data_IF_520207941372
#
_entry.id   IF_520207941372
#
_cell.length_a   1.000
_cell.length_b   1.000
_cell.length_c   1.000
_cell.angle_alpha   90.00
_cell.angle_beta   90.00
_cell.angle_gamma   90.00
#
_symmetry.space_group_name_H-M   'P 1'
#
loop_
_entity.id
_entity.type
_entity.pdbx_description
1 polymer ?
#
# COMPACT_ATOMS: atom_id res chain seq x y z
N UNK A 1 -61.75 -39.76 7.07
CA UNK A 1 -61.08 -40.91 6.35
C UNK A 1 -60.99 -39.91 4.82
N UNK A 2 -59.69 -39.02 4.16
CA UNK A 2 -58.26 -39.53 5.21
C UNK A 2 -57.71 -38.56 3.72
N UNK A 3 -56.70 -38.56 4.96
CA UNK A 3 -55.45 -36.96 3.94
C UNK A 3 -55.49 -36.82 2.44
N UNK A 4 -54.75 -35.75 1.90
CA UNK A 4 -53.79 -35.91 1.52
C UNK A 4 -52.97 -33.99 1.44
N UNK A 5 -52.48 -33.62 2.61
CA UNK A 5 -51.53 -32.41 2.11
C UNK A 5 -50.23 -32.75 1.29
N UNK A 6 -50.30 -31.98 0.03
CA UNK A 6 -48.52 -32.13 -0.56
C UNK A 6 -48.69 -30.69 -1.47
N UNK A 7 -48.56 -29.35 -1.09
CA UNK A 7 -46.79 -28.95 -0.11
C UNK A 7 -46.22 -28.56 -1.49
N UNK A 8 -46.18 -26.95 -1.63
CA UNK A 8 -45.89 -26.19 -2.22
C UNK A 8 -44.31 -25.96 -2.21
N UNK A 9 -43.16 -26.49 -2.83
CA UNK A 9 -42.27 -26.52 -2.62
C UNK A 9 -41.53 -25.17 -3.55
N UNK A 10 -41.91 -23.79 -3.17
CA UNK A 10 -41.03 -22.38 -3.37
C UNK A 10 -39.38 -23.22 -3.39
N UNK A 11 -38.92 -22.88 -4.30
CA UNK A 11 -37.07 -22.99 -4.37
C UNK A 11 -36.41 -21.60 -3.98
N UNK A 12 -36.30 -21.53 -2.56
CA UNK A 12 -35.26 -20.37 -2.36
C UNK A 12 -34.08 -20.22 -2.99
N UNK A 13 -33.50 -18.93 -2.91
CA UNK A 13 -32.41 -18.50 -3.99
C UNK A 13 -31.35 -19.46 -3.13
N UNK A 14 -30.84 -20.29 -4.36
CA UNK A 14 -29.57 -21.22 -3.88
C UNK A 14 -28.15 -20.38 -3.33
N UNK A 15 -28.00 -21.07 -1.83
CA UNK A 15 -26.81 -20.40 -1.24
C UNK A 15 -25.66 -20.36 -3.03
N UNK A 16 -25.00 -19.18 -3.19
CA UNK A 16 -23.86 -19.74 -3.69
C UNK A 16 -22.71 -20.14 -2.98
N UNK A 17 -22.63 -21.29 -3.27
CA UNK A 17 -21.35 -22.19 -2.37
C UNK A 17 -20.11 -21.22 -3.03
N UNK A 18 -19.46 -20.29 -1.63
CA UNK A 18 -18.59 -19.80 -1.90
C UNK A 18 -17.27 -20.69 -2.70
N UNK A 19 -17.18 -20.68 -3.83
CA UNK A 19 -15.47 -21.15 -4.44
C UNK A 19 -14.63 -20.81 -3.86
N UNK A 20 -13.77 -21.79 -3.30
CA UNK A 20 -12.53 -21.02 -3.16
C UNK A 20 -11.77 -21.63 -4.32
N UNK A 21 -11.08 -20.36 -4.45
CA UNK A 21 -9.84 -20.20 -5.84
C UNK A 21 -8.95 -21.45 -5.45
N UNK A 22 -8.70 -22.22 -5.96
CA UNK A 22 -8.36 -23.31 -5.51
C UNK A 22 -6.71 -23.42 -6.43
N UNK A 23 -6.62 -21.99 -7.42
CA UNK A 23 -5.28 -22.32 -7.85
C UNK A 23 -5.03 -20.73 -7.74
N UNK A 24 -3.27 -20.42 -8.05
CA UNK A 24 -2.80 -19.53 -8.36
C UNK A 24 -2.97 -18.52 -9.30
N UNK A 25 -3.51 -19.25 -10.39
CA UNK A 25 -3.85 -18.85 -12.39
C UNK A 25 -5.22 -18.46 -11.65
N UNK A 26 -6.31 -19.32 -11.45
CA UNK A 26 -7.32 -18.81 -11.20
C UNK A 26 -7.26 -17.29 -10.71
N UNK A 27 -6.37 -16.73 -9.40
CA UNK A 27 -7.09 -15.75 -9.02
C UNK A 27 -6.25 -14.66 -9.44
N UNK A 28 -4.76 -14.79 -10.37
CA UNK A 28 -4.69 -13.96 -11.16
C UNK A 28 -5.57 -13.56 -12.62
N UNK A 29 -6.10 -14.22 -13.45
CA UNK A 29 -7.39 -14.26 -14.21
C UNK A 29 -8.43 -13.67 -13.41
N UNK A 30 -8.91 -13.68 -12.24
CA UNK A 30 -10.19 -12.83 -11.63
C UNK A 30 -9.23 -11.93 -11.13
N UNK A 31 -8.50 -11.40 -10.99
CA UNK A 31 -7.83 -10.11 -10.52
C UNK A 31 -7.36 -9.29 -11.74
N UNK A 32 -6.89 -9.81 -12.89
CA UNK A 32 -6.89 -8.72 -13.70
C UNK A 32 -8.54 -8.28 -14.45
N UNK A 33 -9.39 -9.58 -14.37
CA UNK A 33 -10.82 -9.21 -14.72
C UNK A 33 -11.39 -8.09 -13.58
N UNK A 34 -11.03 -7.97 -12.40
CA UNK A 34 -11.85 -7.15 -11.38
C UNK A 34 -11.44 -5.50 -12.42
N UNK A 35 -9.84 -5.88 -11.93
CA UNK A 35 -8.89 -4.88 -12.88
C UNK A 35 -9.46 -3.90 -13.94
N UNK A 36 -10.15 -4.50 -15.13
CA UNK A 36 -10.52 -4.10 -16.34
C UNK A 36 -12.24 -3.41 -16.27
N UNK A 37 -12.66 -4.62 -15.48
CA UNK A 37 -14.06 -3.89 -14.78
C UNK A 37 -14.00 -2.25 -14.00
N UNK A 38 -13.23 -1.87 -13.24
CA UNK A 38 -12.90 -1.03 -12.17
C UNK A 38 -11.44 -1.06 -12.49
N UNK A 39 -10.51 0.18 -12.89
CA UNK A 39 -9.55 0.39 -12.38
C UNK A 39 -8.96 1.04 -10.96
N UNK A 40 -7.67 0.35 -10.79
CA UNK A 40 -7.07 0.84 -9.83
C UNK A 40 -7.50 2.00 -8.87
N UNK A 41 -7.26 3.28 -9.47
CA UNK A 41 -6.93 4.81 -9.39
C UNK A 41 -8.89 5.04 -9.37
N UNK A 42 -9.93 3.92 -10.00
CA UNK A 42 -11.69 4.10 -9.47
C UNK A 42 -11.79 3.87 -8.63
N UNK A 43 -11.24 2.68 -8.17
CA UNK A 43 -11.20 2.03 -6.71
C UNK A 43 -10.46 2.72 -5.64
N UNK A 44 -9.32 3.71 -5.48
CA UNK A 44 -8.97 4.02 -4.54
C UNK A 44 -9.91 5.82 -4.45
N UNK A 45 -9.55 6.34 -5.88
CA UNK A 45 -11.07 7.60 -5.67
C UNK A 45 -12.34 6.73 -4.90
N UNK A 46 -12.43 5.64 -4.96
CA UNK A 46 -14.25 5.70 -4.40
C UNK A 46 -13.94 5.39 -2.75
N UNK A 47 -12.47 5.36 -2.46
CA UNK A 47 -12.34 5.02 -0.78
C UNK A 47 -11.82 6.52 -0.38
N UNK A 48 -11.73 7.23 -1.04
CA UNK A 48 -11.40 9.01 -0.43
C UNK A 48 -12.81 9.27 -0.53
N UNK A 49 -13.40 9.38 -1.73
CA UNK A 49 -15.08 10.07 -2.01
C UNK A 49 -15.67 9.24 -1.47
N UNK A 50 -15.54 7.67 -0.28
CA UNK A 50 -16.46 7.48 0.23
C UNK A 50 -15.97 7.39 2.06
N UNK A 51 -15.00 7.90 2.42
CA UNK A 51 -13.90 8.08 3.56
C UNK A 51 -14.18 6.63 4.22
N UNK A 52 -13.56 5.63 3.07
CA UNK A 52 -14.12 4.28 3.45
C UNK A 52 -13.01 3.47 4.88
N UNK A 53 -11.90 4.50 4.81
CA UNK A 53 -11.20 4.04 6.10
C UNK A 53 -11.12 5.13 7.45
N UNK A 54 -12.41 5.76 7.72
CA UNK A 54 -12.81 6.17 9.00
C UNK A 54 -12.16 7.18 9.57
N UNK A 55 -11.10 7.73 9.53
CA UNK A 55 -10.63 9.12 9.73
C UNK A 55 -10.86 10.58 9.43
N UNK A 56 -11.39 10.98 10.55
CA UNK A 56 -11.69 12.38 10.63
C UNK A 56 -10.41 13.90 10.42
N UNK A 57 -9.07 13.10 10.54
CA UNK A 57 -7.74 14.25 9.99
C UNK A 57 -7.32 13.73 9.01
N UNK A 58 -7.72 12.58 8.38
CA UNK A 58 -6.70 12.05 6.90
C UNK A 58 -7.62 11.11 6.14
N UNK A 59 -7.76 11.78 4.73
CA UNK A 59 -8.35 10.85 4.20
C UNK A 59 -7.96 9.38 3.43
N UNK A 60 -6.43 9.53 4.20
CA UNK A 60 -5.62 8.09 3.77
C UNK A 60 -5.99 7.06 5.21
N UNK A 61 -6.52 7.24 6.05
CA UNK A 61 -7.33 7.01 6.86
C UNK A 61 -6.55 6.95 8.36
N UNK A 62 -6.33 6.35 9.54
CA UNK A 62 -6.35 6.21 10.58
C UNK A 62 -4.63 5.74 10.86
N UNK A 63 -3.88 5.37 9.87
CA UNK A 63 -2.74 5.01 9.88
C UNK A 63 -1.88 6.19 9.52
N UNK A 64 -2.59 7.16 8.80
CA UNK A 64 -1.79 8.46 8.52
C UNK A 64 -1.84 9.59 9.54
N UNK A 65 -2.77 9.37 10.52
CA UNK A 65 -2.91 10.42 11.54
C UNK A 65 -1.69 10.75 12.91
N UNK A 66 -1.64 11.86 13.02
CA UNK A 66 -0.95 11.99 13.85
C UNK A 66 -0.36 11.32 15.05
N UNK A 67 -1.19 10.67 14.97
CA UNK A 67 -1.21 9.54 16.78
C UNK A 67 -0.54 8.72 16.15
N UNK A 68 -0.85 8.20 15.40
CA UNK A 68 -0.30 6.69 14.46
C UNK A 68 1.19 7.05 13.62
N UNK A 69 1.64 7.98 13.52
CA UNK A 69 2.93 8.45 12.84
C UNK A 69 4.01 9.28 13.69
N UNK A 70 3.45 9.35 15.12
CA UNK A 70 4.62 10.20 16.45
C UNK A 70 6.36 9.40 15.98
N UNK A 71 6.54 8.23 16.18
CA UNK A 71 7.49 7.47 15.92
C UNK A 71 8.54 7.87 14.36
N UNK A 72 7.50 7.67 14.01
CA UNK A 72 8.05 7.78 12.33
C UNK A 72 8.68 9.05 11.68
N UNK A 73 7.73 10.18 12.47
CA UNK A 73 7.75 11.51 11.85
C UNK A 73 8.74 12.18 12.59
N UNK A 74 9.69 11.51 13.80
CA UNK A 74 10.52 12.21 14.95
C UNK A 74 11.64 11.37 14.19
N UNK A 75 11.77 10.18 13.44
CA UNK A 75 12.85 9.07 13.31
C UNK A 75 13.53 9.39 11.82
N UNK A 76 12.52 10.04 11.18
CA UNK A 76 12.39 10.01 9.61
C UNK A 76 13.64 10.72 8.69
N UNK A 77 13.74 11.91 9.44
CA UNK A 77 14.64 12.44 9.16
C UNK A 77 16.21 12.26 8.96
N UNK A 78 16.43 11.89 10.75
CA UNK A 78 17.63 11.25 10.95
C UNK A 78 18.28 9.69 10.29
N UNK A 79 16.92 8.99 9.83
CA UNK A 79 17.05 7.83 9.25
C UNK A 79 17.37 8.41 7.59
N UNK A 80 16.73 9.60 6.81
CA UNK A 80 17.72 9.81 5.72
C UNK A 80 18.50 10.46 5.63
N UNK A 81 19.17 11.05 6.53
CA UNK A 81 20.71 11.70 6.68
C UNK A 81 21.41 10.63 6.33
N UNK A 82 21.65 9.15 7.72
CA UNK A 82 22.37 8.39 7.92
C UNK A 82 22.40 7.86 6.68
N UNK A 83 21.53 7.57 5.94
CA UNK A 83 21.57 6.76 4.70
C UNK A 83 22.15 7.82 3.10
N UNK A 84 22.19 9.69 3.55
CA UNK A 84 22.67 9.87 2.28
C UNK A 84 21.54 10.50 1.29
N UNK A 85 20.52 10.29 1.96
CA UNK A 85 19.63 11.01 0.62
C UNK A 85 19.84 12.20 0.83
N UNK A 86 19.72 12.34 -0.77
CA UNK A 86 19.35 14.07 -1.29
C UNK A 86 18.06 13.39 -1.52
N UNK A 87 17.17 12.75 -2.23
CA UNK A 87 16.19 12.29 -2.75
C UNK A 87 14.93 11.58 -2.39
N UNK A 88 13.59 11.63 -2.04
CA UNK A 88 12.84 10.99 -1.57
C UNK A 88 11.77 11.09 -2.38
N UNK A 89 11.25 9.16 -3.03
CA UNK A 89 10.34 9.16 -3.38
C UNK A 89 9.27 8.65 -2.44
N UNK A 90 8.01 9.53 -2.36
CA UNK A 90 6.87 8.89 -1.02
C UNK A 90 5.77 8.23 -1.73
N UNK A 91 5.70 7.41 -1.86
CA UNK A 91 4.79 6.34 -2.73
C UNK A 91 4.09 4.90 -2.17
N UNK A 92 2.75 5.19 -1.67
CA UNK A 92 1.76 6.16 -2.34
C UNK A 92 2.13 7.48 -1.35
N UNK A 93 1.94 8.58 -1.40
CA UNK A 93 2.51 9.80 -0.47
C UNK A 93 0.74 10.06 0.23
N UNK A 94 -0.08 10.10 -0.47
CA UNK A 94 -1.55 10.06 0.52
C UNK A 94 -1.72 11.47 0.18
N UNK A 95 -2.73 11.99 1.13
CA UNK A 95 -2.82 13.57 1.58
C UNK A 95 -1.87 14.39 2.15
N UNK A 96 -0.65 13.67 2.41
CA UNK A 96 0.39 14.56 2.60
C UNK A 96 0.36 14.68 4.72
N UNK A 97 -0.62 14.27 5.33
CA UNK A 97 -1.15 14.81 6.21
C UNK A 97 0.39 14.68 7.40
N UNK A 98 0.42 13.41 7.89
CA UNK A 98 1.71 13.43 8.53
C UNK A 98 3.02 14.20 8.10
N UNK A 99 3.13 13.81 6.59
CA UNK A 99 4.33 14.15 6.18
C UNK A 99 5.13 15.30 6.57
N UNK A 100 3.63 16.44 5.87
CA UNK A 100 3.75 17.90 6.30
C UNK A 100 4.49 18.27 7.46
N UNK A 101 4.92 17.64 8.26
CA UNK A 101 5.46 18.02 9.87
C UNK A 101 6.68 17.07 9.79
N UNK A 102 6.97 16.47 9.02
CA UNK A 102 8.48 16.19 8.99
C UNK A 102 9.19 16.83 8.23
N UNK A 103 10.82 17.84 9.28
CA UNK A 103 11.32 18.23 8.51
C UNK A 103 12.72 16.91 7.64
N UNK A 104 11.95 17.28 6.27
CA UNK A 104 12.87 16.45 5.41
C UNK A 104 14.03 17.19 5.01
N UNK A 105 15.49 16.23 5.42
CA UNK A 105 16.73 16.73 4.76
C UNK A 105 16.98 16.36 3.52
N UNK A 106 15.99 16.43 2.47
CA UNK A 106 16.78 15.99 1.20
C UNK A 106 16.19 17.20 0.32
N UNK A 107 16.71 17.63 -0.66
CA UNK A 107 16.83 18.56 -2.03
C UNK A 107 16.10 18.13 -2.59
N UNK A 108 15.81 17.04 -2.93
CA UNK A 108 13.84 16.43 -4.04
C UNK A 108 13.25 15.80 -3.38
N UNK A 109 11.54 16.24 -2.81
CA UNK A 109 10.79 15.31 -2.57
C UNK A 109 9.72 14.83 -3.52
N UNK A 110 9.44 13.58 -4.13
CA UNK A 110 8.78 13.32 -5.13
C UNK A 110 7.45 12.13 -4.39
N UNK A 111 6.07 13.28 -4.05
CA UNK A 111 4.68 12.75 -3.55
C UNK A 111 4.11 11.81 -4.79
N UNK A 112 4.19 10.87 -4.79
CA UNK A 112 3.20 9.96 -5.52
C UNK A 112 1.57 9.23 -5.35
N UNK A 113 0.91 9.59 -5.59
CA UNK A 113 -0.31 8.73 -5.50
C UNK A 113 -0.88 8.56 -6.75
N UNK A 114 -1.79 7.62 -6.61
CA UNK A 114 -2.96 6.76 -7.52
C UNK A 114 -4.82 7.64 -8.02
N UNK A 115 -4.59 8.86 -6.63
CA UNK A 115 -5.82 9.61 -6.46
C UNK A 115 -5.74 11.07 -6.75
N UNK A 116 -6.10 11.35 -8.19
CA UNK A 116 -5.95 12.36 -8.62
C UNK A 116 -6.41 13.64 -8.13
N UNK A 117 -7.51 13.79 -7.55
CA UNK A 117 -8.35 15.07 -6.33
C UNK A 117 -7.23 15.07 -5.57
N UNK A 118 -6.82 14.07 -4.65
CA UNK A 118 -5.84 14.11 -3.65
C UNK A 118 -4.45 14.68 -4.34
N UNK A 119 -3.97 14.13 -5.40
CA UNK A 119 -2.60 14.76 -5.59
C UNK A 119 -2.50 16.60 -6.04
N UNK A 120 -3.78 16.77 -6.36
CA UNK A 120 -3.94 18.04 -7.27
C UNK A 120 -4.02 19.13 -6.04
N UNK A 121 -4.62 18.68 -4.69
CA UNK A 121 -4.83 19.45 -3.44
C UNK A 121 -3.49 19.15 -2.93
N UNK A 122 -2.64 18.45 -3.04
CA UNK A 122 -1.71 18.14 -2.54
C UNK A 122 -0.36 19.51 -3.45
N UNK A 123 -0.71 19.62 -4.25
CA UNK A 123 0.23 20.22 -5.13
C UNK A 123 -0.40 21.90 -5.24
N UNK A 124 -1.66 22.08 -5.44
CA UNK A 124 -2.10 23.50 -4.70
C UNK A 124 -0.93 23.86 -3.17
N UNK A 125 -1.08 22.74 -2.42
CA UNK A 125 -0.97 23.27 -1.03
C UNK A 125 0.62 23.25 -0.47
N UNK A 126 1.01 22.22 -0.78
CA UNK A 126 2.50 21.94 -0.18
C UNK A 126 3.44 21.72 -1.48
N UNK A 127 3.42 21.98 -2.71
CA UNK A 127 4.25 21.60 -3.93
C UNK A 127 5.06 23.22 -4.14
N UNK A 128 6.52 23.43 -4.20
CA UNK A 128 7.14 23.90 -4.12
C UNK A 128 8.52 23.53 -4.59
N UNK A 129 9.32 24.67 -4.38
CA UNK A 129 10.83 24.26 -5.06
C UNK A 129 11.61 23.17 -4.20
N UNK A 130 11.78 21.79 -4.85
CA UNK A 130 11.91 20.66 -4.16
C UNK A 130 11.21 19.77 -3.59
N UNK A 131 9.85 20.13 -4.25
CA UNK A 131 8.63 19.50 -3.67
C UNK A 131 7.57 19.47 -4.95
N UNK A 132 7.56 18.13 -5.18
CA UNK A 132 6.43 17.79 -6.71
C UNK A 132 5.73 16.50 -6.04
N UNK A 133 4.33 16.84 -6.53
CA UNK A 133 3.23 15.52 -6.39
C UNK A 133 2.91 15.46 -7.87
N UNK A 134 3.13 14.00 -8.13
CA UNK A 134 2.45 13.11 -9.43
C UNK A 134 1.25 12.55 -8.94
N UNK A 135 0.50 12.33 -10.05
CA UNK A 135 -0.58 11.12 -10.15
C UNK A 135 0.30 10.03 -10.86
N UNK A 136 0.18 8.82 -10.34
CA UNK A 136 0.86 7.50 -10.46
C UNK A 136 0.00 6.27 -10.49
N UNK A 137 -0.10 5.38 -11.18
CA UNK A 137 -0.54 3.91 -10.36
C UNK A 137 1.33 3.40 -10.74
N UNK A 138 1.47 3.11 -9.33
CA UNK A 138 2.96 2.51 -9.00
C UNK A 138 3.03 1.08 -9.63
N UNK A 139 2.11 0.24 -9.70
CA UNK A 139 2.09 -0.77 -10.38
C UNK A 139 2.38 -0.71 -11.81
N UNK A 140 2.58 0.15 -12.56
CA UNK A 140 2.99 0.33 -13.87
C UNK A 140 3.41 1.60 -14.71
N UNK A 141 3.16 2.42 -13.97
CA UNK A 141 3.73 4.04 -14.84
C UNK A 141 4.72 4.03 -14.06
N UNK A 142 6.01 4.82 -15.04
CA UNK A 142 7.54 5.60 -14.68
C UNK A 142 7.25 6.19 -13.92
N UNK A 143 7.76 5.61 -12.36
CA UNK A 143 8.19 6.90 -11.35
C UNK A 143 9.79 7.56 -11.22
N UNK A 144 9.30 8.68 -10.69
CA UNK A 144 10.54 9.45 -10.18
C UNK A 144 11.90 8.68 -9.66
N UNK A 145 13.08 8.93 -10.46
CA UNK A 145 14.66 8.40 -10.25
C UNK A 145 14.48 9.03 -8.56
N UNK A 146 14.91 8.30 -7.75
CA UNK A 146 14.98 9.19 -6.08
C UNK A 146 16.11 8.13 -5.32
N UNK A 147 16.79 8.42 -4.68
CA UNK A 147 17.83 7.68 -3.27
C UNK A 147 17.48 6.56 -2.71
N UNK A 148 15.76 7.21 -2.42
CA UNK A 148 15.23 6.47 -1.43
C UNK A 148 13.94 6.02 -1.50
N UNK A 149 13.39 4.83 -1.81
CA UNK A 149 11.39 4.81 -1.90
C UNK A 149 11.19 4.46 0.02
N UNK A 150 10.28 5.69 -0.09
CA UNK A 150 9.20 5.24 1.25
C UNK A 150 7.97 4.84 0.49
N UNK A 151 7.51 3.66 1.15
CA UNK A 151 6.55 2.91 0.81
C UNK A 151 5.44 2.46 1.88
N UNK A 152 4.95 3.11 2.63
CA UNK A 152 4.16 3.27 3.73
C UNK A 152 2.84 2.72 3.76
N UNK A 153 2.55 1.51 4.26
CA UNK A 153 1.00 1.45 4.46
C UNK A 153 0.61 1.03 2.86
N UNK A 154 0.70 0.50 1.99
CA UNK A 154 0.53 0.29 0.79
C UNK A 154 0.25 -0.80 0.15
N UNK A 155 1.53 -1.93 0.44
CA UNK A 155 1.37 -3.00 -0.38
C UNK A 155 0.81 -3.86 1.16
N UNK A 156 -0.01 -3.59 1.76
CA UNK A 156 -0.79 -4.11 2.58
C UNK A 156 -2.17 -4.16 1.73
N UNK A 157 -2.42 -3.28 1.05
CA UNK A 157 -3.79 -2.95 0.19
C UNK A 157 -3.58 -3.81 -1.23
N UNK A 158 -3.08 -4.00 -1.79
CA UNK A 158 -2.80 -4.78 -3.01
C UNK A 158 -2.61 -6.20 -2.98
N UNK A 159 -3.36 -6.54 -3.91
CA UNK A 159 -2.86 -8.35 -4.11
C UNK A 159 -1.31 -8.63 -4.46
N UNK A 160 -0.69 -10.08 -4.43
CA UNK A 160 0.84 -10.18 -4.10
C UNK A 160 1.08 -9.61 -5.90
N UNK A 161 0.54 -9.96 -7.24
CA UNK A 161 0.84 -9.67 -8.33
C UNK A 161 1.10 -7.97 -8.51
N UNK A 162 0.41 -7.34 -7.53
CA UNK A 162 0.48 -5.63 -7.98
C UNK A 162 1.94 -5.73 -7.00
N UNK A 163 1.98 -6.14 -5.74
CA UNK A 163 3.04 -5.90 -4.93
C UNK A 163 4.18 -6.10 -5.67
N UNK A 164 4.20 -7.03 -6.60
CA UNK A 164 5.44 -7.62 -7.37
C UNK A 164 5.61 -6.59 -7.94
N UNK A 165 4.99 -6.26 -8.95
CA UNK A 165 4.96 -5.21 -10.23
C UNK A 165 5.41 -3.46 -9.47
N UNK A 166 4.78 -3.16 -8.62
CA UNK A 166 5.18 -2.35 -7.65
C UNK A 166 6.46 -2.25 -7.25
N UNK A 167 6.96 -3.51 -6.51
CA UNK A 167 8.36 -3.34 -6.13
C UNK A 167 9.72 -3.89 -7.89
N UNK A 168 8.85 -3.98 -8.78
CA UNK A 168 10.34 -4.11 -9.76
C UNK A 168 9.51 -2.28 -10.51
N UNK A 169 8.67 -1.67 -10.53
CA UNK A 169 9.06 -0.62 -10.74
C UNK A 169 9.15 0.44 -9.91
N UNK A 170 9.50 0.23 -8.66
CA UNK A 170 10.44 0.87 -7.30
C UNK A 170 11.84 0.43 -7.82
N UNK A 171 12.06 -1.24 -8.38
CA UNK A 171 13.49 -1.18 -8.78
C UNK A 171 14.22 -0.54 -9.80
N UNK A 172 13.49 0.22 -10.49
CA UNK A 172 13.20 0.98 -12.14
C UNK A 172 13.72 2.71 -11.84
N UNK A 173 13.18 2.62 -10.46
CA UNK A 173 13.58 3.90 -10.63
C UNK A 173 15.35 4.78 -9.79
N UNK A 174 15.85 2.91 -9.79
CA UNK A 174 17.34 3.17 -9.16
C UNK A 174 17.42 3.19 -8.10
N UNK A 175 16.78 3.53 -6.86
CA UNK A 175 16.51 4.01 -5.24
C UNK A 175 17.66 2.71 -5.17
N UNK A 176 18.60 3.29 -4.29
CA UNK A 176 19.17 2.48 -3.13
C UNK A 176 19.06 1.57 -2.41
N UNK A 177 17.85 2.77 -1.45
CA UNK A 177 17.23 2.10 -0.38
C UNK A 177 15.31 1.83 -0.75
N UNK A 178 15.31 1.30 0.23
CA UNK A 178 13.53 1.29 0.57
C UNK A 178 13.17 0.60 1.63
N UNK A 179 12.39 2.16 2.31
CA UNK A 179 11.56 1.70 3.15
C UNK A 179 10.08 1.16 3.24
N UNK A 180 10.25 -0.11 3.78
CA UNK A 180 8.17 -0.64 3.98
C UNK A 180 8.17 -1.14 5.31
N UNK A 181 6.48 -0.47 5.82
CA UNK A 181 5.76 -1.21 6.80
C UNK A 181 5.92 -3.11 6.95
N UNK A 182 5.93 -3.41 7.90
CA UNK A 182 6.19 -4.64 8.09
C UNK A 182 5.61 -4.85 9.35
N UNK A 183 5.14 -5.87 9.73
CA UNK A 183 4.59 -7.15 10.96
C UNK A 183 5.11 -8.29 10.88
N UNK A 184 6.69 -8.10 12.25
CA UNK A 184 6.87 -9.20 12.33
C UNK A 184 6.10 -10.53 13.19
N UNK A 185 5.07 -10.22 13.69
CA UNK A 185 4.72 -11.00 14.68
C UNK A 185 3.54 -11.54 13.45
N UNK A 186 3.45 -11.60 12.11
CA UNK A 186 2.79 -12.54 11.77
C UNK A 186 3.34 -13.70 10.95
N UNK A 187 2.72 -14.82 10.96
CA UNK A 187 3.62 -16.13 11.03
C UNK A 187 2.94 -16.71 9.35
N UNK A 188 2.21 -15.88 8.64
CA UNK A 188 1.62 -16.43 7.10
C UNK A 188 0.86 -15.10 6.81
N UNK A 189 1.50 -14.93 5.45
CA UNK A 189 1.13 -13.50 4.88
C UNK A 189 -0.20 -14.44 3.86
N UNK A 190 -1.05 -13.88 3.71
CA UNK A 190 -2.52 -14.30 2.83
C UNK A 190 -2.52 -13.15 1.81
N UNK A 191 -2.91 -13.89 0.36
CA UNK A 191 -3.36 -12.95 -0.93
C UNK A 191 -4.91 -12.33 -0.73
N UNK A 192 -4.59 -11.14 -1.00
CA UNK A 192 -6.27 -10.61 -1.27
C UNK A 192 -6.16 -9.69 -2.80
N UNK A 193 -7.41 -9.35 -2.92
CA UNK A 193 -7.73 -8.56 -4.28
C UNK A 193 -7.42 -6.95 -3.80
N UNK A 194 -6.82 -6.18 -4.91
CA UNK A 194 -6.52 -4.66 -4.76
C UNK A 194 -7.87 -3.68 -4.86
N UNK A 195 -7.85 -3.14 -3.47
CA UNK A 195 -8.22 -1.86 -2.87
C UNK A 195 -8.49 -1.69 -1.56
N UNK A 196 -9.64 -0.98 -1.04
CA UNK A 196 -10.16 -0.67 0.40
C UNK A 196 -9.69 -1.88 1.65
N UNK A 197 -9.60 -2.82 1.56
CA UNK A 197 -9.17 -3.98 2.48
C UNK A 197 -7.77 -3.56 2.39
N UNK A 198 -7.21 -4.08 3.33
CA UNK A 198 -6.09 -4.29 3.94
C UNK A 198 -5.33 -5.48 4.97
N UNK A 199 -4.74 -5.79 4.89
CA UNK A 199 -3.96 -6.85 5.68
C UNK A 199 -2.31 -6.71 5.94
N UNK A 200 -2.00 -7.43 7.52
CA UNK A 200 -0.92 -6.99 7.59
C UNK A 200 0.29 -7.55 6.93
N UNK A 201 1.59 -7.89 6.59
CA UNK A 201 2.32 -8.23 5.67
C UNK A 201 3.60 -8.70 6.77
N UNK A 202 4.42 -9.96 6.91
CA UNK A 202 5.50 -9.77 6.93
C UNK A 202 6.68 -10.29 5.94
N UNK A 203 7.18 -9.20 5.56
CA UNK A 203 8.30 -9.64 4.60
C UNK A 203 9.52 -10.77 4.73
N UNK A 204 9.91 -10.93 5.78
CA UNK A 204 10.65 -12.15 6.23
C UNK A 204 9.82 -13.48 5.59
N UNK A 205 8.44 -13.42 5.23
CA UNK A 205 7.51 -14.73 5.08
C UNK A 205 7.83 -15.00 3.28
N UNK A 206 7.21 -16.16 2.58
CA UNK A 206 6.91 -16.21 1.12
C UNK A 206 5.50 -15.44 1.24
N UNK A 207 5.60 -14.61 -0.26
CA UNK A 207 6.20 -14.74 -1.11
C UNK A 207 7.12 -13.89 -1.59
N UNK A 208 7.23 -13.12 -0.30
CA UNK A 208 8.21 -11.56 -0.55
C UNK A 208 10.00 -12.16 0.27
N UNK A 209 9.67 -13.16 0.96
CA UNK A 209 11.02 -13.46 1.75
C UNK A 209 12.26 -12.77 1.95
N UNK A 210 12.13 -11.76 2.31
CA UNK A 210 12.99 -10.46 2.23
C UNK A 210 14.14 -10.85 3.43
N UNK A 211 15.35 -10.18 3.31
CA UNK A 211 16.38 -11.19 4.83
C UNK A 211 15.41 -9.49 5.69
N UNK A 212 16.22 -9.89 6.62
CA UNK A 212 16.17 -8.72 8.07
C UNK A 212 16.40 -8.15 7.48
N UNK A 213 15.82 -6.46 8.18
CA UNK A 213 15.57 -5.29 7.72
C UNK A 213 16.94 -4.75 8.28
N UNK A 214 17.90 -3.86 7.64
CA UNK A 214 19.13 -3.53 7.96
C UNK A 214 18.97 -2.41 9.45
N UNK A 215 17.68 -1.74 9.17
CA UNK A 215 17.51 -0.96 11.16
C UNK A 215 15.72 -0.93 10.52
N UNK A 216 15.26 -0.75 11.44
CA UNK A 216 13.78 -0.67 12.03
C UNK A 216 13.56 0.52 12.56
N UNK A 217 12.30 0.95 12.40
CA UNK A 217 11.34 1.85 13.37
C UNK A 217 10.22 1.71 13.57
N UNK A 218 9.62 2.17 15.25
CA UNK A 218 8.45 1.54 15.40
C UNK A 218 7.50 2.45 14.30
N UNK A 219 6.96 1.68 14.23
CA UNK A 219 5.21 2.40 13.36
C UNK A 219 3.74 2.19 13.86
N UNK A 220 3.26 3.17 13.68
CA UNK A 220 1.43 2.39 13.57
C UNK A 220 1.21 3.11 15.15
N UNK A 221 1.63 3.63 15.99
CA UNK A 221 1.47 4.02 17.28
C UNK A 221 0.54 3.02 17.61
N UNK A 222 -0.63 3.46 18.74
CA UNK A 222 -1.50 2.41 19.17
C UNK A 222 -2.38 2.38 18.41
N UNK A 223 -2.49 3.29 16.93
CA UNK A 223 -3.35 2.68 15.85
C UNK A 223 -3.10 1.13 15.20
N UNK A 224 -2.02 0.82 14.37
CA UNK A 224 -1.73 -0.13 14.12
C UNK A 224 -0.35 -0.41 14.39
N UNK A 225 0.22 -1.16 15.58
CA UNK A 225 1.70 -1.15 15.82
C UNK A 225 2.26 -1.75 15.05
N UNK A 226 3.44 -1.99 14.06
CA UNK A 226 4.50 -1.65 13.15
C UNK A 226 5.74 -1.19 13.04
N UNK A 227 6.43 -2.14 12.30
CA UNK A 227 7.90 -1.33 12.23
C UNK A 227 8.04 -1.03 10.52
N UNK A 228 8.66 0.14 10.13
CA UNK A 228 9.09 0.92 9.11
C UNK A 228 10.65 0.08 9.07
N UNK A 229 10.76 -0.80 8.34
CA UNK A 229 11.88 -1.38 8.12
C UNK A 229 12.60 -0.82 6.65
N UNK A 230 14.42 -1.19 6.85
CA UNK A 230 14.79 -0.56 5.68
C UNK A 230 15.55 -1.48 4.94
N UNK A 231 15.70 -1.38 3.77
CA UNK A 231 16.30 -2.56 2.65
C UNK A 231 16.86 -2.01 1.50
N UNK A 232 18.27 -2.62 1.31
CA UNK A 232 19.11 -2.24 -0.14
C UNK A 232 17.97 -3.04 -1.32
N UNK A 233 17.48 -2.03 -1.85
CA UNK A 233 15.60 -2.24 -2.55
C UNK A 233 16.61 -3.62 -3.62
N UNK A 234 18.01 -2.88 -4.42
CA UNK A 234 18.64 -3.95 -5.60
C UNK A 234 18.85 -4.97 -5.11
N UNK A 235 19.12 -5.49 -4.04
CA UNK A 235 19.72 -6.29 -3.26
C UNK A 235 18.55 -7.33 -2.80
N UNK A 236 17.13 -7.43 -2.96
CA UNK A 236 16.08 -7.88 -2.58
C UNK A 236 15.35 -8.90 -3.50
N UNK A 237 15.19 -10.27 -3.09
CA UNK A 237 14.83 -11.29 -3.95
C UNK A 237 13.53 -10.26 -4.87
N UNK A 238 13.77 -11.27 -6.36
CA UNK A 238 12.40 -10.73 -6.94
C UNK A 238 11.33 -12.06 -6.70
N UNK A 239 10.10 -11.21 -7.09
CA UNK A 239 8.97 -11.92 -6.27
C UNK A 239 8.49 -12.57 -7.79
N UNK A 240 8.72 -14.20 -7.94
CA UNK A 240 8.16 -14.78 -8.89
C UNK A 240 6.42 -14.66 -9.27
N UNK A 241 6.01 -15.29 -10.39
CA UNK A 241 4.60 -15.42 -10.30
C UNK A 241 3.82 -16.01 -9.94
N UNK A 242 2.67 -15.56 -8.75
CA UNK A 242 2.23 -16.46 -8.11
C UNK A 242 1.02 -17.50 -8.33
#
# INVERSE_FOLDING_TARGET
MTDSFLGKALRGPRALARRTLDSAAEWEVLHDLRLRLRSRQDRYTDVYDSQAWESAESGSGTGSELRATDNVRERLPGLLRRLGARSLLDAPCGDWNWMRHVDLPVEEYFGVDIVPSVIEENRRRFGGAGRAFSVADLSRDPLPAADVVLCRDCLVHVSYQDAAAILENFRATGAEWLLLNTYPEIRRNRNQFTGARWRRLNFSLPPFGFPEPLETISDGGDVDPSQLGVWKLQQLPRIGAF
#
